data_IF_344511841386
#
_entry.id   IF_344511841386
#
_cell.length_a   1.000
_cell.length_b   1.000
_cell.length_c   1.000
_cell.angle_alpha   90.00
_cell.angle_beta   90.00
_cell.angle_gamma   90.00
#
_symmetry.space_group_name_H-M   'P 1'
#
loop_
_entity.id
_entity.type
_entity.pdbx_description
1 polymer ?
#
# COMPACT_ATOMS: atom_id res chain seq x y z
N UNK A 1 2.56 -0.33 -21.74
CA UNK A 1 3.18 0.99 -21.51
C UNK A 1 1.77 2.08 -22.22
N UNK A 2 2.01 3.07 -21.44
CA UNK A 2 1.11 4.21 -21.35
C UNK A 2 1.81 5.10 -20.71
N UNK A 3 2.52 6.38 -21.24
CA UNK A 3 2.39 7.14 -21.15
C UNK A 3 1.36 8.67 -20.94
N UNK A 4 1.33 7.89 -19.35
CA UNK A 4 -0.04 9.24 -18.81
C UNK A 4 0.24 10.65 -18.82
N UNK A 5 1.51 11.32 -19.04
CA UNK A 5 2.22 12.50 -19.30
C UNK A 5 1.07 13.24 -19.54
N UNK A 6 0.05 12.84 -20.87
CA UNK A 6 -0.41 14.00 -21.55
C UNK A 6 -1.99 13.34 -21.02
N UNK A 7 -2.33 13.30 -20.11
CA UNK A 7 -3.89 12.58 -19.30
C UNK A 7 -3.92 13.88 -18.80
N UNK A 8 -5.19 14.08 -18.37
CA UNK A 8 -5.51 14.65 -17.40
C UNK A 8 -5.38 14.56 -15.94
N UNK A 9 -4.80 15.28 -15.30
CA UNK A 9 -4.84 14.72 -13.41
C UNK A 9 -6.25 14.53 -12.68
N UNK A 10 -6.38 13.31 -12.46
CA UNK A 10 -7.50 12.97 -11.74
C UNK A 10 -7.89 14.51 -10.82
N UNK A 11 -8.62 14.28 -10.67
CA UNK A 11 -10.04 15.07 -9.72
C UNK A 11 -10.34 14.72 -8.47
N UNK A 12 -10.93 13.47 -8.80
CA UNK A 12 -10.95 12.81 -7.47
C UNK A 12 -10.22 12.43 -6.62
N UNK A 13 -10.86 12.79 -4.99
CA UNK A 13 -10.06 12.63 -4.30
C UNK A 13 -9.79 11.33 -3.61
N UNK A 14 -10.08 10.46 -4.09
CA UNK A 14 -9.71 9.09 -4.19
C UNK A 14 -9.21 8.05 -5.72
N UNK A 15 -8.48 6.85 -5.75
CA UNK A 15 -7.81 6.30 -7.15
C UNK A 15 -9.78 5.32 -6.89
N UNK A 16 -10.27 5.01 -6.17
CA UNK A 16 -11.88 4.28 -6.44
C UNK A 16 -11.62 2.88 -5.94
N UNK A 17 -10.92 2.42 -4.73
CA UNK A 17 -10.86 1.23 -4.48
C UNK A 17 -12.31 0.38 -3.94
N UNK A 18 -13.34 1.41 -3.33
CA UNK A 18 -13.98 1.27 -2.83
C UNK A 18 -15.25 0.72 -3.72
N UNK A 19 -14.83 0.60 -4.95
CA UNK A 19 -15.70 0.26 -6.23
C UNK A 19 -15.66 -1.15 -6.57
N UNK A 20 -14.50 -1.54 -5.82
CA UNK A 20 -14.67 -3.38 -5.87
C UNK A 20 -15.45 -3.68 -4.53
N UNK A 21 -16.35 -3.26 -3.67
CA UNK A 21 -16.74 -3.74 -2.81
C UNK A 21 -18.19 -4.56 -3.65
N UNK A 22 -18.43 -3.78 -4.52
CA UNK A 22 -19.73 -4.42 -5.32
C UNK A 22 -19.41 -6.38 -5.82
N UNK A 23 -18.16 -6.85 -5.85
CA UNK A 23 -17.67 -8.16 -5.35
C UNK A 23 -18.32 -8.41 -4.20
N UNK A 24 -18.91 -9.61 -3.88
CA UNK A 24 -19.06 -9.72 -2.28
C UNK A 24 -17.79 -11.10 -2.46
N UNK A 25 -17.32 -11.85 -3.15
CA UNK A 25 -16.29 -12.84 -3.10
C UNK A 25 -15.08 -12.53 -3.17
N UNK A 26 -14.77 -11.52 -3.50
CA UNK A 26 -13.35 -10.54 -3.34
C UNK A 26 -12.50 -10.58 -1.80
N UNK A 27 -12.06 -11.82 -1.64
CA UNK A 27 -11.46 -12.10 -0.54
C UNK A 27 -9.82 -11.53 -0.26
N UNK A 28 -9.15 -11.64 -1.78
CA UNK A 28 -8.20 -11.28 -1.62
C UNK A 28 -7.28 -10.24 -2.74
N UNK A 29 -6.61 -9.20 -2.56
CA UNK A 29 -6.56 -8.45 -3.34
C UNK A 29 -4.66 -8.12 -3.19
N UNK A 30 -4.31 -7.74 -4.51
CA UNK A 30 -2.92 -7.92 -4.92
C UNK A 30 -2.53 -6.09 -5.41
N UNK A 31 -2.06 -5.74 -4.92
CA UNK A 31 -1.84 -4.21 -5.12
C UNK A 31 -0.49 -3.89 -5.38
N UNK A 32 0.35 -3.89 -6.43
CA UNK A 32 1.74 -3.65 -7.16
C UNK A 32 1.64 -2.05 -7.96
N UNK A 33 2.61 -1.16 -6.33
CA UNK A 33 2.89 -0.36 -7.25
C UNK A 33 4.24 -0.01 -6.96
N UNK A 34 4.93 -1.04 -7.21
CA UNK A 34 6.28 -1.27 -7.20
C UNK A 34 7.21 -0.59 -8.08
N UNK A 35 6.52 -0.58 -9.52
CA UNK A 35 7.14 0.28 -10.80
C UNK A 35 6.23 1.61 -10.95
N UNK A 36 5.96 1.83 -9.95
CA UNK A 36 4.78 3.42 -10.05
C UNK A 36 5.88 4.22 -10.35
N UNK A 37 6.09 4.85 -10.99
CA UNK A 37 7.39 5.73 -11.55
C UNK A 37 6.94 7.48 -11.79
N UNK A 38 7.25 8.34 -11.01
CA UNK A 38 6.21 9.25 -11.10
C UNK A 38 5.32 9.82 -10.59
N UNK A 39 4.95 8.75 -9.33
CA UNK A 39 3.44 9.28 -8.59
C UNK A 39 3.35 10.62 -8.64
N UNK A 40 4.33 11.54 -8.61
CA UNK A 40 3.22 13.21 -8.53
C UNK A 40 2.84 13.42 -10.01
N UNK A 41 3.14 12.74 -11.15
CA UNK A 41 2.04 12.28 -12.40
C UNK A 41 0.92 11.61 -12.16
N UNK A 42 0.79 10.72 -11.86
CA UNK A 42 -0.86 9.95 -11.60
C UNK A 42 -1.35 10.64 -9.71
N UNK A 43 -0.92 11.43 -9.33
CA UNK A 43 -1.21 12.37 -8.37
C UNK A 43 -2.44 13.71 -8.57
N UNK A 44 -3.78 13.45 -8.25
CA UNK A 44 -4.29 14.61 -8.23
C UNK A 44 -3.39 15.95 -8.05
N UNK A 45 -3.65 17.17 -8.04
CA UNK A 45 -2.88 18.55 -8.35
C UNK A 45 -2.82 19.12 -6.71
N UNK A 46 -1.66 19.14 -6.43
CA UNK A 46 -1.21 19.36 -4.99
C UNK A 46 -0.86 18.20 -4.18
N UNK A 47 -0.81 16.76 -4.55
CA UNK A 47 -0.40 15.69 -3.77
C UNK A 47 0.91 14.84 -4.29
N UNK A 48 2.25 16.01 -4.69
CA UNK A 48 3.29 15.51 -4.99
C UNK A 48 4.30 14.71 -4.18
N UNK A 49 3.89 14.57 -2.96
CA UNK A 49 4.43 14.02 -1.96
C UNK A 49 3.99 11.91 -2.25
N UNK A 50 5.12 10.93 -2.09
CA UNK A 50 4.64 9.85 -1.93
C UNK A 50 3.59 9.26 -0.86
N UNK A 51 3.54 10.41 0.16
CA UNK A 51 2.94 9.78 1.41
C UNK A 51 1.48 10.06 1.03
N UNK A 52 0.89 11.42 0.49
CA UNK A 52 -0.30 12.09 0.11
C UNK A 52 -0.52 11.30 -1.25
N UNK A 53 0.12 10.75 -2.34
CA UNK A 53 0.10 9.90 -3.09
C UNK A 53 -0.74 8.45 -2.89
N UNK A 54 0.01 7.58 -2.08
CA UNK A 54 -0.46 6.71 -1.06
C UNK A 54 -1.79 6.83 -0.48
N UNK A 55 -2.23 7.61 -0.03
CA UNK A 55 -3.22 8.25 0.76
C UNK A 55 -4.61 8.22 -0.03
N UNK A 56 -4.16 8.63 -1.21
CA UNK A 56 -4.93 9.01 -2.22
C UNK A 56 -5.36 7.06 -3.29
N UNK A 57 -4.38 6.65 -2.75
CA UNK A 57 -4.55 5.29 -3.26
C UNK A 57 -5.13 4.26 -3.32
N UNK A 58 -5.17 4.20 -2.08
CA UNK A 58 -5.45 3.39 -1.04
C UNK A 58 -6.42 3.23 0.02
N UNK A 59 -7.04 4.73 -0.47
CA UNK A 59 -8.54 5.37 0.01
C UNK A 59 -9.87 4.50 -0.40
N UNK A 60 -10.22 3.69 0.59
CA UNK A 60 -11.23 3.00 0.12
C UNK A 60 -11.28 1.41 0.82
N UNK A 61 -10.05 0.79 0.74
CA UNK A 61 -9.49 -0.22 1.25
C UNK A 61 -10.16 -0.76 2.02
N UNK A 62 -10.92 -0.08 3.21
CA UNK A 62 -11.60 -0.64 4.78
C UNK A 62 -12.92 -1.03 4.43
N UNK A 63 -13.52 -0.37 3.16
CA UNK A 63 -14.59 -0.95 2.67
C UNK A 63 -14.70 -2.71 1.84
N UNK A 64 -13.66 -2.80 1.71
CA UNK A 64 -13.96 -3.86 0.91
C UNK A 64 -13.17 -5.58 1.88
N UNK A 65 -14.23 -6.42 2.40
CA UNK A 65 -13.87 -7.64 2.78
C UNK A 65 -13.05 -8.77 2.81
N UNK A 66 -11.67 -7.63 2.68
CA UNK A 66 -10.63 -8.24 2.23
C UNK A 66 -10.28 -9.55 3.68
N UNK A 67 -9.78 -10.89 3.16
CA UNK A 67 -9.21 -11.49 4.47
C UNK A 67 -7.11 -11.72 4.02
N UNK A 68 -6.77 -11.46 2.81
CA UNK A 68 -5.61 -11.01 2.16
C UNK A 68 -5.18 -10.00 1.25
N UNK A 69 -3.99 -9.06 2.13
CA UNK A 69 -3.60 -7.93 1.15
C UNK A 69 -2.35 -8.36 0.89
N UNK A 70 -1.95 -8.35 -0.38
CA UNK A 70 0.08 -8.16 -0.69
C UNK A 70 -0.07 -6.51 -1.50
N UNK A 71 0.68 -5.46 -0.27
CA UNK A 71 1.12 -4.41 -1.22
C UNK A 71 2.36 -3.98 -1.57
N UNK A 72 3.17 -3.97 -2.49
CA UNK A 72 4.55 -3.20 -2.89
C UNK A 72 4.13 -1.83 -2.94
N UNK A 73 4.78 -1.01 -1.82
CA UNK A 73 4.31 -0.09 -2.57
C UNK A 73 5.17 0.83 -3.32
N UNK A 74 5.15 2.35 -3.55
CA UNK A 74 5.51 2.96 -4.58
C UNK A 74 7.44 3.08 -4.31
N UNK A 75 8.22 2.79 -5.08
CA UNK A 75 9.75 2.96 -4.95
C UNK A 75 9.93 4.86 -5.08
N UNK A 76 10.96 5.27 -3.95
CA UNK A 76 11.24 6.20 -3.74
C UNK A 76 13.05 6.56 -4.49
N UNK A 77 12.85 7.09 -5.75
CA UNK A 77 13.92 7.29 -6.51
C UNK A 77 15.41 7.69 -6.11
N UNK A 78 14.99 8.48 -4.72
CA UNK A 78 16.31 9.24 -4.51
C UNK A 78 16.73 8.18 -2.81
N UNK A 79 16.23 7.75 -2.26
CA UNK A 79 16.58 6.84 -1.06
C UNK A 79 16.60 5.12 -1.40
N UNK A 80 16.15 4.65 -3.13
CA UNK A 80 16.21 3.48 -3.78
C UNK A 80 15.33 2.48 -2.67
N UNK A 81 14.08 2.65 -2.06
CA UNK A 81 14.11 2.26 -0.82
C UNK A 81 12.14 2.06 -1.62
N UNK A 82 11.61 0.62 -1.33
CA UNK A 82 10.01 0.75 -1.14
C UNK A 82 9.67 0.86 0.52
N UNK A 83 8.94 1.90 0.96
CA UNK A 83 8.35 2.13 2.41
C UNK A 83 7.31 2.38 2.13
N UNK A 84 6.49 1.77 3.35
CA UNK A 84 5.19 2.25 3.92
C UNK A 84 4.97 3.76 4.43
N UNK A 85 4.36 4.31 3.44
CA UNK A 85 4.09 5.58 4.91
C UNK A 85 3.11 5.55 5.69
N UNK A 86 3.43 6.41 6.59
CA UNK A 86 2.02 6.93 7.59
C UNK A 86 0.67 7.00 7.67
N UNK A 87 0.36 7.48 6.17
CA UNK A 87 -0.94 7.42 6.14
C UNK A 87 -1.01 6.12 5.50
N UNK A 88 -0.19 5.09 4.96
CA UNK A 88 -0.79 3.92 4.03
C UNK A 88 -0.91 3.03 5.24
N UNK A 89 -0.33 2.81 6.07
CA UNK A 89 -0.05 2.34 7.37
C UNK A 89 -1.31 2.35 8.14
N UNK A 90 -2.00 3.81 8.34
CA UNK A 90 -3.12 3.94 8.95
C UNK A 90 -4.56 3.18 8.21
N UNK A 91 -4.17 4.01 6.59
CA UNK A 91 -5.65 3.32 6.21
C UNK A 91 -5.45 1.50 6.15
N UNK A 92 -4.40 1.07 5.83
CA UNK A 92 -4.49 -0.69 6.34
C UNK A 92 -4.76 -1.32 7.76
N UNK A 93 -4.32 -0.21 8.80
CA UNK A 93 -5.24 -0.66 10.21
C UNK A 93 -6.55 -0.59 9.91
N UNK A 94 -7.42 0.74 9.21
CA UNK A 94 -8.63 0.22 9.26
C UNK A 94 -9.49 -0.97 8.46
N UNK A 95 -8.27 -1.86 7.87
CA UNK A 95 -9.06 -3.06 7.24
C UNK A 95 -9.78 -4.28 7.93
N UNK A 96 -10.96 -4.40 8.83
CA UNK A 96 -10.87 -4.95 10.05
C UNK A 96 -11.38 -6.03 9.80
N UNK A 97 -11.05 -6.95 8.87
CA UNK A 97 -11.91 -8.42 8.03
C UNK A 97 -10.38 -9.16 7.83
N UNK A 98 -9.40 -8.23 7.37
CA UNK A 98 -7.97 -8.43 6.93
C UNK A 98 -7.09 -9.92 7.71
N UNK A 99 -6.95 -10.78 7.68
CA UNK A 99 -5.87 -11.73 8.32
C UNK A 99 -4.73 -11.93 8.25
N UNK A 100 -4.04 -12.21 6.82
CA UNK A 100 -2.81 -11.39 6.15
C UNK A 100 -2.52 -10.24 5.27
N UNK A 101 -1.42 -9.56 5.90
CA UNK A 101 -0.80 -8.48 5.19
C UNK A 101 0.66 -8.56 5.01
N UNK A 102 1.19 -8.57 3.51
CA UNK A 102 2.24 -8.77 3.02
C UNK A 102 2.68 -7.37 2.39
N UNK A 103 4.01 -6.79 2.90
CA UNK A 103 4.32 -5.51 2.45
C UNK A 103 5.68 -6.19 1.76
N UNK A 104 5.61 -5.88 0.83
CA UNK A 104 6.27 -5.73 -0.37
C UNK A 104 7.39 -4.82 -0.15
N UNK A 105 7.97 -4.25 1.15
CA UNK A 105 9.01 -3.03 1.10
C UNK A 105 9.32 -3.35 2.62
N UNK A 106 9.79 -2.07 2.80
CA UNK A 106 9.58 -1.61 4.34
C UNK A 106 9.13 -0.80 5.35
N UNK A 107 8.37 -0.55 6.67
CA UNK A 107 7.67 -0.43 7.27
C UNK A 107 8.83 0.70 8.56
N UNK A 108 8.08 1.42 9.18
CA UNK A 108 8.51 1.77 10.38
C UNK A 108 8.57 1.16 11.37
N UNK A 109 9.18 0.73 12.26
CA UNK A 109 8.56 0.21 13.87
C UNK A 109 7.29 0.44 14.25
N UNK A 110 6.95 1.61 14.42
CA UNK A 110 6.41 2.36 15.29
C UNK A 110 4.92 2.10 14.41
N UNK A 111 4.68 1.94 13.34
CA UNK A 111 3.70 1.76 12.72
C UNK A 111 3.05 -0.05 12.63
N UNK A 112 4.34 -0.66 13.04
CA UNK A 112 3.62 -2.45 13.53
C UNK A 112 2.54 -2.11 14.28
N UNK A 113 2.86 -1.33 15.78
CA UNK A 113 1.77 -1.21 16.17
C UNK A 113 0.15 -0.97 15.99
N UNK A 114 0.13 -0.26 14.49
CA UNK A 114 -1.45 -0.20 14.40
C UNK A 114 -1.90 -1.38 13.81
N UNK A 115 -0.92 -2.27 13.13
CA UNK A 115 -1.71 -3.45 13.03
C UNK A 115 -1.97 -4.39 13.50
N UNK A 116 -1.69 -4.13 15.08
CA UNK A 116 -1.85 -5.00 16.00
C UNK A 116 -3.23 -4.72 16.30
N UNK A 117 -3.76 -3.69 15.88
CA UNK A 117 -5.21 -2.94 16.05
C UNK A 117 -6.35 -3.73 15.07
N UNK A 118 -5.80 -4.17 14.64
CA UNK A 118 -6.41 -5.02 13.16
C UNK A 118 -7.06 -6.39 13.71
N UNK A 119 -8.41 -6.48 14.15
CA UNK A 119 -8.94 -7.45 15.00
C UNK A 119 -8.71 -9.38 14.62
N UNK A 120 -8.58 -9.45 13.14
CA UNK A 120 -8.38 -10.63 12.76
C UNK A 120 -7.25 -10.69 12.14
N UNK A 121 -6.01 -10.08 12.21
CA UNK A 121 -4.77 -10.02 11.58
C UNK A 121 -3.74 -11.40 12.01
N UNK A 122 -3.66 -12.19 11.70
CA UNK A 122 -2.80 -13.27 12.50
C UNK A 122 -1.25 -13.22 11.43
N UNK A 123 -1.03 -12.99 10.21
CA UNK A 123 -0.13 -13.26 9.35
C UNK A 123 0.44 -11.14 8.68
N UNK A 124 1.45 -10.91 9.52
CA UNK A 124 1.97 -9.91 8.80
C UNK A 124 3.66 -9.67 8.69
N UNK A 125 3.78 -9.86 7.82
CA UNK A 125 5.30 -10.03 6.97
C UNK A 125 5.49 -8.66 6.22
N UNK A 126 7.07 -8.13 6.13
CA UNK A 126 7.61 -7.31 5.55
C UNK A 126 8.67 -8.43 4.47
N UNK A 127 8.36 -8.28 3.30
CA UNK A 127 9.46 -8.70 2.63
C UNK A 127 10.44 -7.43 1.44
N UNK A 128 11.25 -7.54 1.06
CA UNK A 128 12.00 -6.93 0.54
C UNK A 128 12.79 -7.70 -0.97
N UNK A 129 11.53 -8.14 -1.32
CA UNK A 129 11.72 -9.17 -2.27
C UNK A 129 11.82 -8.67 -4.11
N UNK A 130 12.48 -7.37 -3.67
CA UNK A 130 12.93 -6.67 -4.51
C UNK A 130 14.19 -6.14 -4.88
N UNK A 131 15.00 -5.89 -6.61
CA UNK A 131 16.41 -5.28 -6.93
C UNK A 131 16.32 -4.14 -7.20
N UNK A 132 17.66 -3.42 -6.02
CA UNK A 132 18.64 -4.11 -5.26
C UNK A 132 18.52 -4.90 -4.07
N UNK A 133 18.18 -5.99 -3.58
CA UNK A 133 18.55 -6.46 -2.47
C UNK A 133 19.22 -5.87 -1.62
N UNK A 134 18.45 -5.21 0.09
CA UNK A 134 19.24 -3.98 1.00
C UNK A 134 19.85 -5.62 1.32
N UNK A 135 21.51 -5.42 1.68
CA UNK A 135 21.92 -6.13 2.42
C UNK A 135 21.82 -6.57 3.96
N UNK A 136 20.74 -5.98 4.37
CA UNK A 136 19.81 -6.79 5.32
C UNK A 136 18.63 -7.67 4.54
N UNK A 137 19.14 -8.71 4.45
CA UNK A 137 18.19 -9.15 4.15
C UNK A 137 17.53 -10.28 5.06
N UNK A 138 16.62 -9.75 5.87
CA UNK A 138 16.25 -9.83 7.17
C UNK A 138 13.98 -9.73 6.53
N UNK A 139 13.08 -10.58 6.52
CA UNK A 139 12.28 -10.80 6.64
C UNK A 139 11.86 -10.78 7.98
N UNK A 140 11.13 -9.21 8.57
CA UNK A 140 10.25 -8.86 9.43
C UNK A 140 9.13 -9.52 9.51
N UNK A 141 8.70 -10.64 10.32
CA UNK A 141 7.25 -11.04 10.85
C UNK A 141 6.76 -11.36 11.85
N UNK A 142 6.05 -10.98 11.90
CA UNK A 142 5.02 -10.76 13.14
C UNK A 142 3.25 -11.55 13.19
N UNK A 143 3.78 -12.45 14.57
CA UNK A 143 2.69 -13.57 14.22
C UNK A 143 1.79 -13.07 15.80
N UNK A 144 0.67 -12.80 15.82
CA UNK A 144 -0.38 -12.46 16.66
C UNK A 144 -1.34 -13.12 17.05
#
# INVERSE_FOLDING_TARGET
EGDCRLCPKPREHACGLSSLACYPSLSKLELNCGEVIGFALSAPAGKMDLSLWERWYLRGLRELPLSELNYWPPQDKDMNRRGLSLPAAGLLSECATLRKLFVHGTCHEHFMMMFIRIPDLRDVQLREDYYPAHEDDTSTEMRT
#
